data_IF_921125571276
#
_entry.id   IF_921125571276
#
_cell.length_a   1.000
_cell.length_b   1.000
_cell.length_c   1.000
_cell.angle_alpha   90.00
_cell.angle_beta   90.00
_cell.angle_gamma   90.00
#
_symmetry.space_group_name_H-M   'P 1'
#
loop_
_entity.id
_entity.type
_entity.pdbx_description
1 polymer ?
#
# COMPACT_ATOMS: atom_id res chain seq x y z
N UNK A 1 -28.74 0.52 6.87
CA UNK A 1 -27.90 1.97 6.86
C UNK A 1 -26.96 1.75 8.25
N UNK A 2 -25.78 1.70 7.99
CA UNK A 2 -24.94 1.82 9.11
C UNK A 2 -24.36 3.08 9.65
N UNK A 3 -25.01 3.77 10.24
CA UNK A 3 -24.24 5.51 11.22
C UNK A 3 -23.13 4.92 11.49
N UNK A 4 -21.69 5.21 10.78
CA UNK A 4 -20.71 5.31 12.14
C UNK A 4 -20.82 6.35 12.92
N UNK A 5 -21.13 6.33 13.89
CA UNK A 5 -20.85 6.71 15.24
C UNK A 5 -19.34 7.86 15.06
N UNK A 6 -19.44 9.04 14.96
CA UNK A 6 -17.97 9.56 15.35
C UNK A 6 -18.01 10.66 16.14
N UNK A 7 -17.20 9.49 16.82
CA UNK A 7 -16.74 9.47 18.43
C UNK A 7 -15.86 10.75 18.55
N UNK A 8 -16.14 11.40 19.30
CA UNK A 8 -15.64 12.93 19.74
C UNK A 8 -14.34 12.54 21.15
N UNK A 9 -13.64 11.54 20.92
CA UNK A 9 -12.84 11.16 21.89
C UNK A 9 -11.46 11.50 21.46
N UNK A 10 -10.89 12.02 22.28
CA UNK A 10 -8.82 13.10 22.02
C UNK A 10 -8.12 11.83 21.95
N UNK A 11 -9.07 10.68 21.82
CA UNK A 11 -8.21 9.43 21.59
C UNK A 11 -7.80 8.91 20.47
N UNK A 12 -6.59 8.92 19.91
CA UNK A 12 -6.16 8.60 18.84
C UNK A 12 -6.31 7.01 18.19
N UNK A 13 -7.51 6.93 17.06
CA UNK A 13 -8.04 5.34 16.59
C UNK A 13 -6.47 5.16 15.57
N UNK A 14 -5.94 4.53 16.84
CA UNK A 14 -3.86 3.51 16.72
C UNK A 14 -4.51 2.85 15.27
N UNK A 15 -5.56 1.43 15.51
CA UNK A 15 -5.65 0.40 14.58
C UNK A 15 -5.79 1.19 13.30
N UNK A 16 -7.12 1.95 13.10
CA UNK A 16 -7.06 2.47 11.96
C UNK A 16 -5.99 3.49 10.86
N UNK A 17 -5.70 4.25 12.09
CA UNK A 17 -3.38 4.79 11.52
C UNK A 17 -2.53 3.61 11.24
N UNK A 18 -2.72 2.52 12.10
CA UNK A 18 -1.79 1.48 11.50
C UNK A 18 -2.33 0.80 10.08
N UNK A 19 -3.51 0.67 10.18
CA UNK A 19 -4.14 -0.12 8.83
C UNK A 19 -3.50 0.76 7.81
N UNK A 20 -3.78 2.19 7.59
CA UNK A 20 -3.50 3.14 7.03
C UNK A 20 -1.93 3.59 6.48
N UNK A 21 -0.95 3.12 7.54
CA UNK A 21 0.43 3.31 7.47
C UNK A 21 0.94 2.25 6.67
N UNK A 22 0.89 1.27 6.82
CA UNK A 22 0.56 -0.56 5.96
C UNK A 22 -0.22 -0.23 5.02
N UNK A 23 -1.15 0.43 4.50
CA UNK A 23 -1.68 0.82 3.28
C UNK A 23 -0.60 1.34 2.42
N UNK A 24 -0.46 2.50 3.07
CA UNK A 24 0.83 3.20 2.39
C UNK A 24 2.16 2.73 1.75
N UNK A 25 2.93 1.77 2.59
CA UNK A 25 4.38 1.31 2.16
C UNK A 25 3.74 0.35 1.17
N UNK A 26 1.77 -0.49 1.00
CA UNK A 26 1.95 -1.32 -0.15
C UNK A 26 1.87 -0.80 -1.05
N UNK A 27 0.97 0.71 -0.94
CA UNK A 27 1.28 1.40 -2.29
C UNK A 27 2.48 1.80 -2.80
N UNK A 28 3.61 2.02 -1.89
CA UNK A 28 5.03 2.02 -2.65
C UNK A 28 5.78 0.96 -3.42
N UNK A 29 5.33 -0.23 -3.64
CA UNK A 29 5.73 -1.25 -3.78
C UNK A 29 6.31 -1.10 -5.41
N UNK A 30 7.26 -1.18 -5.87
CA UNK A 30 7.93 -1.22 -7.17
C UNK A 30 8.51 -2.87 -7.63
N UNK A 31 8.03 -2.82 -8.82
CA UNK A 31 8.53 -4.81 -9.29
C UNK A 31 7.05 -4.99 -9.89
N UNK A 32 6.73 -6.12 -10.19
CA UNK A 32 5.10 -6.69 -10.76
C UNK A 32 4.56 -7.04 -9.32
N UNK A 33 3.37 -6.22 -9.31
CA UNK A 33 2.47 -6.27 -7.51
C UNK A 33 1.62 -7.78 -8.26
N UNK A 34 1.52 -8.23 -6.86
CA UNK A 34 0.62 -9.24 -6.34
C UNK A 34 -0.53 -9.53 -6.38
N UNK A 35 -1.52 -10.08 -6.91
CA UNK A 35 -2.68 -10.06 -7.55
C UNK A 35 -3.30 -10.03 -6.60
N UNK A 36 -3.26 -9.95 -5.65
CA UNK A 36 -3.66 -9.32 -3.99
C UNK A 36 -3.84 -8.20 -3.76
N UNK A 37 -3.03 -7.67 -4.19
CA UNK A 37 -2.88 -6.25 -4.09
C UNK A 37 -4.52 -5.16 -3.98
N UNK A 38 -4.37 -4.80 -2.54
CA UNK A 38 -5.45 -4.09 -2.28
C UNK A 38 -5.76 -2.81 -2.59
N UNK A 39 -5.14 -2.17 -4.19
CA UNK A 39 -4.91 -0.47 -4.64
C UNK A 39 -5.16 -0.85 -6.03
N UNK A 40 -6.25 -0.93 -6.26
CA UNK A 40 -6.64 -1.18 -7.33
C UNK A 40 -6.27 0.01 -9.00
N UNK A 41 -5.70 1.09 -8.46
CA UNK A 41 -4.77 2.38 -9.00
C UNK A 41 -3.66 2.18 -9.79
N UNK A 42 -3.05 1.24 -8.58
CA UNK A 42 -1.65 0.80 -9.05
C UNK A 42 -1.15 -0.24 -9.61
N UNK A 43 0.27 -0.28 -10.87
CA UNK A 43 0.38 -1.70 -11.76
C UNK A 43 1.86 -1.91 -11.80
N UNK A 44 2.07 -2.57 -12.20
CA UNK A 44 3.42 -3.44 -11.94
C UNK A 44 4.41 -1.93 -12.62
N UNK A 45 5.72 -1.50 -11.82
CA UNK A 45 6.77 -0.60 -12.68
C UNK A 45 7.69 -1.45 -12.15
N UNK A 46 8.80 -0.32 -12.59
CA UNK A 46 10.24 -0.68 -12.49
C UNK A 46 10.93 -2.05 -13.14
N UNK A 47 9.69 -2.66 -13.68
CA UNK A 47 10.14 -4.43 -14.32
C UNK A 47 11.63 -4.52 -15.37
N UNK A 48 12.52 -3.13 -15.43
CA UNK A 48 13.90 -3.59 -15.95
C UNK A 48 14.74 -2.46 -14.79
N UNK A 49 14.41 -2.10 -14.11
CA UNK A 49 15.33 -1.79 -12.75
C UNK A 49 16.56 -2.63 -12.81
N UNK A 50 17.56 -2.09 -13.16
CA UNK A 50 18.64 -2.44 -13.18
C UNK A 50 19.32 -3.33 -14.12
N UNK A 51 19.02 -3.38 -15.13
CA UNK A 51 19.00 -4.32 -16.61
C UNK A 51 20.05 -4.25 -17.54
N UNK A 52 20.40 -2.72 -17.09
CA UNK A 52 21.21 -2.31 -17.89
C UNK A 52 22.78 -2.63 -17.54
N UNK A 53 22.64 -2.71 -15.73
CA UNK A 53 23.80 -3.20 -15.42
C UNK A 53 23.74 -4.70 -14.91
N UNK A 54 23.23 -5.64 -15.44
CA UNK A 54 23.06 -7.56 -15.70
C UNK A 54 22.50 -7.63 -14.14
N UNK A 55 21.43 -7.03 -13.60
CA UNK A 55 21.04 -7.23 -12.78
C UNK A 55 19.81 -7.39 -12.77
N UNK A 56 19.12 -8.65 -12.42
CA UNK A 56 17.72 -8.77 -12.45
C UNK A 56 17.16 -8.37 -11.02
N UNK A 57 16.01 -7.68 -11.54
CA UNK A 57 15.21 -6.73 -10.04
C UNK A 57 14.06 -8.72 -9.76
N UNK A 58 14.74 -9.19 -8.42
CA UNK A 58 13.77 -10.19 -8.35
C UNK A 58 12.25 -10.10 -7.87
#
# INVERSE_FOLDING_TARGET
MVVRSVDSSSSHDYDDALSKCILFFEGQRSGKLPSSQRMTWRKDSALRDGFDIGIKPT
#
